data_IF_177928068819
#
_entry.id   IF_177928068819
#
_cell.length_a   1.000
_cell.length_b   1.000
_cell.length_c   1.000
_cell.angle_alpha   90.00
_cell.angle_beta   90.00
_cell.angle_gamma   90.00
#
_symmetry.space_group_name_H-M   'P 1'
#
loop_
_entity.id
_entity.type
_entity.pdbx_description
1 polymer ?
#
# COMPACT_ATOMS: atom_id res chain seq x y z
N UNK A 1 -8.73 12.96 -36.65
CA UNK A 1 -8.95 11.61 -35.36
C UNK A 1 -8.12 11.68 -34.61
N UNK A 2 -8.72 11.88 -33.47
CA UNK A 2 -8.11 11.32 -32.42
C UNK A 2 -8.39 9.54 -31.88
N UNK A 3 -6.67 8.95 -31.83
CA UNK A 3 -7.00 8.28 -31.30
C UNK A 3 -7.23 7.75 -29.73
N UNK A 4 -8.91 6.89 -29.72
CA UNK A 4 -9.05 6.85 -28.19
C UNK A 4 -8.17 6.11 -27.65
N UNK A 5 -7.34 6.01 -27.23
CA UNK A 5 -6.59 4.73 -26.42
C UNK A 5 -7.32 4.63 -26.13
N UNK A 6 -8.14 3.09 -26.12
CA UNK A 6 -9.00 2.18 -25.58
C UNK A 6 -8.23 1.91 -24.05
N UNK A 7 -8.84 2.57 -22.86
CA UNK A 7 -8.71 2.29 -21.70
C UNK A 7 -8.49 0.75 -21.20
N UNK A 8 -7.70 0.03 -20.26
CA UNK A 8 -7.57 -1.45 -19.78
C UNK A 8 -8.63 -2.09 -19.66
N UNK A 9 -9.01 -3.31 -20.65
CA UNK A 9 -10.26 -4.08 -20.09
C UNK A 9 -9.93 -5.23 -18.87
N UNK A 10 -10.69 -4.92 -18.09
CA UNK A 10 -11.28 -6.49 -16.92
C UNK A 10 -12.07 -6.92 -16.48
N UNK A 11 -11.98 -8.12 -16.21
CA UNK A 11 -13.43 -8.71 -15.72
C UNK A 11 -13.70 -8.08 -14.17
N UNK A 12 -14.78 -8.06 -14.36
CA UNK A 12 -15.54 -7.66 -13.15
C UNK A 12 -17.03 -8.37 -12.25
N UNK A 13 -16.44 -8.35 -11.51
CA UNK A 13 -17.69 -9.21 -10.53
C UNK A 13 -17.49 -9.48 -9.02
N UNK A 14 -18.49 -9.66 -8.60
CA UNK A 14 -18.68 -9.86 -7.16
C UNK A 14 -19.58 -10.96 -6.70
N UNK A 15 -18.86 -11.81 -6.17
CA UNK A 15 -20.20 -12.92 -5.80
C UNK A 15 -18.90 -14.56 -5.74
N UNK A 16 -20.05 -15.60 -5.56
CA UNK A 16 -19.42 -16.91 -5.37
C UNK A 16 -19.31 -17.86 -6.52
N UNK A 17 -19.53 -17.06 -7.82
CA UNK A 17 -18.65 -17.77 -8.96
C UNK A 17 -17.60 -16.79 -9.86
N UNK A 18 -16.76 -17.60 -10.87
CA UNK A 18 -16.01 -16.61 -11.84
C UNK A 18 -17.33 -16.07 -12.71
N UNK A 19 -16.30 -14.98 -13.36
CA UNK A 19 -17.91 -14.28 -14.06
C UNK A 19 -17.24 -14.24 -15.78
N UNK A 20 -17.93 -13.84 -16.53
CA UNK A 20 -17.61 -13.11 -17.87
C UNK A 20 -18.25 -11.69 -18.43
N UNK A 21 -18.53 -10.88 -17.29
CA UNK A 21 -18.50 -9.85 -16.82
C UNK A 21 -17.79 -8.88 -17.26
N UNK A 22 -17.26 -8.14 -18.38
CA UNK A 22 -16.00 -6.81 -18.31
C UNK A 22 -16.17 -5.56 -18.22
N UNK A 23 -15.11 -4.67 -17.66
CA UNK A 23 -15.36 -2.97 -17.13
C UNK A 23 -14.37 -2.40 -18.08
N UNK A 24 -14.21 -1.67 -18.53
CA UNK A 24 -13.10 -0.51 -19.31
C UNK A 24 -12.69 -0.03 -17.40
N UNK A 25 -11.41 0.27 -18.08
CA UNK A 25 -10.55 0.49 -16.92
C UNK A 25 -10.80 1.91 -16.39
N UNK A 26 -10.57 2.91 -15.52
CA UNK A 26 -10.62 4.56 -15.45
C UNK A 26 -9.10 4.88 -16.05
N UNK A 27 -8.61 5.92 -16.50
CA UNK A 27 -7.04 6.14 -16.61
C UNK A 27 -5.81 5.88 -15.88
N UNK A 28 -6.36 5.55 -14.69
CA UNK A 28 -5.60 5.50 -13.23
C UNK A 28 -5.58 4.55 -12.92
N UNK A 29 -6.40 3.75 -13.34
CA UNK A 29 -6.65 2.46 -13.09
C UNK A 29 -5.62 1.47 -13.80
N UNK A 30 -3.48 1.34 -13.68
CA UNK A 30 -3.51 0.50 -14.75
C UNK A 30 -3.23 -1.32 -14.69
N UNK A 31 -4.05 -1.79 -13.79
CA UNK A 31 -4.10 -2.88 -13.49
C UNK A 31 -5.36 -3.94 -13.59
N UNK A 32 -5.30 -5.05 -13.44
CA UNK A 32 -7.11 -5.49 -13.48
C UNK A 32 -6.43 -6.30 -12.04
N UNK A 33 -7.66 -6.26 -10.91
CA UNK A 33 -7.49 -7.26 -9.80
C UNK A 33 -7.83 -9.02 -9.67
N UNK A 34 -7.79 -9.92 -8.57
CA UNK A 34 -8.93 -10.76 -8.53
C UNK A 34 -8.33 -11.15 -7.01
N UNK A 35 -9.16 -11.17 -5.95
CA UNK A 35 -9.64 -11.01 -4.66
C UNK A 35 -10.44 -12.60 -4.78
N UNK A 36 -9.64 -13.67 -4.22
CA UNK A 36 -10.28 -14.44 -3.94
C UNK A 36 -10.44 -15.31 -2.25
N UNK A 37 -11.86 -15.09 -1.73
CA UNK A 37 -11.82 -16.36 -0.20
C UNK A 37 -12.00 -17.52 -0.67
N UNK A 38 -11.48 -18.24 -0.02
CA UNK A 38 -12.26 -19.91 -0.13
C UNK A 38 -12.10 -19.70 1.40
N UNK A 39 -12.87 -20.54 1.79
CA UNK A 39 -13.53 -21.19 2.87
C UNK A 39 -13.76 -22.90 2.86
N UNK A 40 -12.68 -23.40 4.06
CA UNK A 40 -12.71 -24.88 3.85
C UNK A 40 -13.47 -25.48 5.35
N UNK A 41 -14.42 -25.97 5.28
CA UNK A 41 -14.89 -26.63 5.99
C UNK A 41 -15.09 -28.07 5.75
N UNK A 42 -15.70 -28.64 6.61
CA UNK A 42 -15.49 -30.17 6.55
C UNK A 42 -16.07 -31.18 5.73
N UNK A 43 -17.29 -30.28 5.21
CA UNK A 43 -18.04 -30.68 4.82
C UNK A 43 -18.73 -30.06 3.72
N UNK A 44 -18.07 -28.79 3.20
CA UNK A 44 -18.10 -28.00 2.20
C UNK A 44 -16.67 -26.36 1.81
N UNK A 45 -16.55 -27.27 0.51
CA UNK A 45 -15.44 -25.55 -0.15
C UNK A 45 -16.79 -24.70 -0.51
N UNK A 46 -16.43 -23.42 -0.24
CA UNK A 46 -17.03 -22.08 -0.63
C UNK A 46 -16.03 -21.46 -1.07
N UNK A 47 -16.14 -20.45 -2.49
CA UNK A 47 -14.99 -19.47 -2.35
C UNK A 47 -16.21 -18.36 -2.52
N UNK A 48 -15.91 -16.42 -2.54
CA UNK A 48 -16.10 -15.77 -3.56
C UNK A 48 -15.38 -15.17 -3.74
N UNK A 49 -15.62 -14.69 -4.91
CA UNK A 49 -14.48 -14.13 -5.77
C UNK A 49 -15.29 -12.41 -6.20
N UNK A 50 -14.25 -11.69 -6.11
CA UNK A 50 -13.90 -10.24 -6.29
C UNK A 50 -12.81 -9.96 -7.30
N UNK A 51 -13.19 -9.14 -8.81
CA UNK A 51 -12.49 -8.85 -9.93
C UNK A 51 -12.85 -6.95 -10.28
N UNK A 52 -11.86 -6.58 -10.69
CA UNK A 52 -12.48 -5.65 -11.46
C UNK A 52 -11.15 -5.06 -11.68
N UNK A 53 -10.99 -3.44 -11.55
CA UNK A 53 -9.88 -2.74 -12.55
C UNK A 53 -9.54 -1.86 -10.72
N UNK A 54 -8.24 -2.00 -10.91
CA UNK A 54 -7.51 -1.50 -9.78
C UNK A 54 -6.17 -0.11 -10.16
N UNK A 55 -5.62 0.44 -9.30
CA UNK A 55 -4.33 1.34 -9.23
C UNK A 55 -3.08 0.33 -9.66
N UNK A 56 -2.18 0.71 -10.35
CA UNK A 56 -0.67 0.00 -10.38
C UNK A 56 -0.12 0.13 -8.88
N UNK A 57 0.79 -1.04 -9.12
CA UNK A 57 1.93 -0.81 -7.86
C UNK A 57 1.57 -2.25 -6.28
N UNK A 58 0.17 -2.96 -6.76
CA UNK A 58 -0.06 -3.76 -5.73
C UNK A 58 0.88 -4.94 -6.10
N UNK A 59 1.53 -5.60 -5.07
CA UNK A 59 2.14 -7.08 -5.18
C UNK A 59 1.18 -8.16 -4.73
N UNK A 60 1.01 -9.24 -5.20
CA UNK A 60 0.36 -10.32 -5.43
C UNK A 60 0.78 -10.96 -4.19
N UNK A 61 -0.37 -11.28 -3.00
CA UNK A 61 -0.09 -11.70 -1.95
C UNK A 61 -1.18 -12.50 -1.77
N UNK A 62 -1.07 -13.70 -0.51
CA UNK A 62 -1.40 -14.54 0.27
C UNK A 62 -1.67 -14.81 1.29
N UNK A 63 -2.97 -15.01 1.71
CA UNK A 63 -2.59 -15.52 3.83
C UNK A 63 -3.76 -16.60 3.94
N UNK A 64 -3.42 -17.50 4.42
CA UNK A 64 -4.19 -18.41 5.04
C UNK A 64 -4.61 -18.58 7.05
N UNK A 65 -5.42 -18.98 7.47
CA UNK A 65 -5.58 -18.41 8.87
C UNK A 65 -6.66 -19.53 9.26
N UNK A 66 -6.94 -20.11 10.41
CA UNK A 66 -7.71 -20.75 11.23
C UNK A 66 -8.87 -19.78 11.18
N UNK A 67 -10.10 -19.93 11.03
CA UNK A 67 -11.30 -19.41 11.80
C UNK A 67 -12.19 -20.06 12.38
N UNK A 68 -12.61 -20.56 14.04
CA UNK A 68 -12.95 -22.07 14.61
C UNK A 68 -12.58 -23.02 13.89
N UNK A 69 -13.26 -23.88 13.29
CA UNK A 69 -12.96 -25.41 12.53
C UNK A 69 -12.76 -25.24 11.10
N UNK A 70 -13.01 -24.14 10.44
CA UNK A 70 -12.73 -23.75 9.42
C UNK A 70 -11.37 -23.39 9.13
N UNK A 71 -10.63 -23.41 7.66
CA UNK A 71 -9.81 -22.61 7.16
C UNK A 71 -10.04 -21.78 6.33
N UNK A 72 -9.82 -20.58 6.72
CA UNK A 72 -9.63 -19.82 5.45
C UNK A 72 -8.45 -19.39 4.32
N UNK A 73 -8.91 -19.09 3.23
CA UNK A 73 -7.95 -18.59 2.26
C UNK A 73 -8.17 -17.52 1.79
N UNK A 74 -7.15 -16.30 1.66
CA UNK A 74 -7.28 -15.15 0.74
C UNK A 74 -5.84 -14.93 0.01
N UNK A 75 -6.12 -14.78 -1.20
CA UNK A 75 -5.41 -14.35 -1.92
C UNK A 75 -5.78 -13.27 -3.05
N UNK A 76 -4.66 -11.95 -3.34
CA UNK A 76 -4.91 -11.19 -4.11
C UNK A 76 -3.81 -11.30 -5.13
N UNK A 77 -4.50 -11.30 -6.44
CA UNK A 77 -3.31 -11.21 -7.47
C UNK A 77 -3.62 -10.16 -8.32
N UNK A 78 -2.74 -9.43 -9.36
CA UNK A 78 -3.13 -8.50 -9.89
C UNK A 78 -2.15 -8.88 -11.48
N UNK A 79 -2.34 -8.47 -12.72
CA UNK A 79 -1.85 -7.83 -13.85
C UNK A 79 -2.39 -6.80 -14.89
N UNK A 80 -1.41 -6.73 -16.05
CA UNK A 80 -1.59 -5.37 -16.62
C UNK A 80 -1.89 -5.02 -17.71
N UNK A 81 -2.58 -6.13 -18.76
CA UNK A 81 -2.50 -6.54 -19.98
C UNK A 81 -4.47 -6.80 -19.91
N UNK A 82 -5.45 -6.23 -21.13
CA UNK A 82 -6.47 -6.69 -21.29
C UNK A 82 -6.98 -8.01 -20.91
N UNK A 83 -8.00 -8.36 -20.22
CA UNK A 83 -8.78 -9.39 -19.91
C UNK A 83 -7.46 -10.31 -18.69
N UNK A 84 -6.59 -9.94 -18.50
CA UNK A 84 -5.29 -10.68 -17.76
C UNK A 84 -5.84 -11.64 -16.78
N UNK A 85 -7.23 -11.14 -15.95
CA UNK A 85 -7.71 -11.79 -14.94
C UNK A 85 -8.67 -12.81 -15.32
N UNK A 86 -8.63 -13.22 -16.29
CA UNK A 86 -9.23 -14.69 -16.93
C UNK A 86 -9.22 -15.39 -16.02
N UNK A 87 -10.19 -16.33 -15.48
CA UNK A 87 -10.13 -17.13 -14.67
C UNK A 87 -9.69 -17.61 -12.95
N UNK A 88 -9.46 -18.25 -12.27
CA UNK A 88 -9.79 -18.19 -11.24
C UNK A 88 -8.88 -18.65 -10.87
N UNK A 89 -7.94 -19.03 -9.80
CA UNK A 89 -6.49 -19.53 -8.76
C UNK A 89 -7.67 -20.84 -8.45
N UNK A 90 -7.95 -22.12 -8.70
CA UNK A 90 -8.36 -22.98 -7.73
C UNK A 90 -7.55 -23.43 -6.48
N UNK A 91 -7.99 -23.03 -5.59
CA UNK A 91 -7.31 -23.39 -4.44
C UNK A 91 -7.55 -24.97 -3.82
N UNK A 92 -8.17 -26.02 -4.56
CA UNK A 92 -7.61 -27.11 -4.35
C UNK A 92 -6.33 -27.71 -5.05
N UNK A 93 -6.42 -27.41 -6.32
CA UNK A 93 -5.24 -27.49 -7.23
C UNK A 93 -3.99 -27.21 -6.01
N UNK A 94 -3.92 -25.17 -5.53
CA UNK A 94 -2.99 -25.11 -4.94
C UNK A 94 -2.78 -25.52 -3.22
N UNK A 95 -4.03 -26.28 -3.16
CA UNK A 95 -3.39 -27.45 -2.36
C UNK A 95 -3.40 -28.66 -2.16
N UNK A 96 -3.42 -29.36 -3.33
CA UNK A 96 -3.08 -30.80 -4.07
C UNK A 96 -2.18 -30.35 -4.63
N UNK A 97 -1.34 -29.24 -5.40
CA UNK A 97 -0.43 -29.32 -6.12
C UNK A 97 0.66 -30.10 -5.24
N UNK A 98 1.56 -30.66 -6.82
CA UNK A 98 2.61 -31.67 -6.39
C UNK A 98 3.67 -31.36 -5.50
N UNK A 99 3.77 -31.47 -4.15
CA UNK A 99 4.60 -31.82 -3.01
C UNK A 99 4.42 -31.12 -1.99
N UNK A 100 3.77 -32.31 -1.17
CA UNK A 100 3.92 -32.22 -0.03
C UNK A 100 5.26 -31.66 1.10
N UNK A 101 5.09 -30.75 1.55
CA UNK A 101 6.43 -30.46 2.05
C UNK A 101 6.67 -31.63 2.98
N UNK A 102 8.09 -32.11 3.38
CA UNK A 102 8.41 -33.25 3.90
C UNK A 102 8.16 -32.69 5.35
N UNK A 103 9.01 -31.47 5.32
CA UNK A 103 8.94 -31.36 6.84
C UNK A 103 7.95 -29.68 6.59
N UNK A 104 6.65 -29.76 6.92
CA UNK A 104 5.60 -29.05 6.52
C UNK A 104 5.87 -27.46 7.87
N UNK A 105 6.17 -26.33 7.59
CA UNK A 105 5.87 -25.19 7.73
C UNK A 105 5.02 -25.42 9.25
N UNK A 106 4.85 -25.09 10.81
CA UNK A 106 3.98 -25.13 11.06
C UNK A 106 3.96 -23.59 12.02
N UNK A 107 2.81 -23.17 11.89
CA UNK A 107 2.51 -21.38 12.07
C UNK A 107 1.07 -21.73 13.32
N UNK A 108 1.29 -20.59 14.27
CA UNK A 108 0.24 -20.29 15.03
C UNK A 108 -0.82 -19.64 14.09
N UNK A 109 -2.25 -19.78 14.64
CA UNK A 109 -2.84 -18.70 13.76
C UNK A 109 -4.20 -18.34 14.47
N UNK A 110 -4.99 -17.82 14.04
CA UNK A 110 -6.05 -17.37 15.16
C UNK A 110 -6.52 -16.01 14.04
N UNK A 111 -7.90 -15.31 14.22
CA UNK A 111 -8.48 -14.36 13.45
C UNK A 111 -8.83 -13.54 14.45
N UNK A 112 -9.31 -12.29 14.40
CA UNK A 112 -10.28 -11.33 15.02
C UNK A 112 -11.96 -11.47 15.01
N UNK A 113 -12.24 -12.03 13.69
CA UNK A 113 -13.32 -12.28 13.68
C UNK A 113 -14.12 -13.08 14.54
N UNK A 114 -13.31 -13.79 15.08
CA UNK A 114 -14.11 -15.49 16.10
C UNK A 114 -13.59 -15.04 17.09
N UNK A 115 -12.78 -13.89 17.77
CA UNK A 115 -11.93 -13.62 18.86
C UNK A 115 -11.20 -14.41 19.17
N UNK A 116 -10.73 -15.33 18.61
CA UNK A 116 -9.44 -16.14 18.74
C UNK A 116 -7.94 -15.62 19.10
N UNK A 117 -7.84 -14.59 18.66
CA UNK A 117 -6.58 -13.89 18.59
C UNK A 117 -6.30 -13.38 19.83
N UNK A 118 -7.16 -13.23 20.64
CA UNK A 118 -7.13 -12.68 21.77
C UNK A 118 -7.07 -13.55 23.19
N UNK A 119 -7.40 -15.39 22.86
CA UNK A 119 -6.92 -16.30 23.83
C UNK A 119 -5.52 -16.68 23.96
N UNK A 120 -5.27 -17.00 25.33
CA UNK A 120 -3.90 -17.17 25.96
C UNK A 120 -3.10 -18.61 24.76
N UNK A 121 -4.25 -19.37 23.88
CA UNK A 121 -3.89 -20.44 23.32
C UNK A 121 -4.13 -20.44 22.08
N UNK A 122 -3.46 -20.09 21.04
CA UNK A 122 -3.67 -20.00 19.61
C UNK A 122 -3.42 -21.17 19.03
N UNK A 123 -4.20 -21.65 18.03
CA UNK A 123 -4.74 -22.64 17.55
C UNK A 123 -3.12 -22.99 16.34
N UNK A 124 -2.79 -24.22 15.76
CA UNK A 124 -1.55 -24.24 15.04
C UNK A 124 -1.78 -25.05 13.59
N UNK A 125 -1.40 -23.96 12.71
CA UNK A 125 -1.49 -25.34 11.23
C UNK A 125 -0.66 -24.76 10.62
N UNK A 126 -1.05 -26.18 9.74
CA UNK A 126 0.25 -26.29 8.98
C UNK A 126 0.23 -25.82 7.74
N UNK A 127 1.44 -24.98 7.22
CA UNK A 127 1.68 -24.18 5.84
C UNK A 127 1.17 -25.01 4.53
N UNK A 128 0.74 -24.90 3.81
CA UNK A 128 -0.12 -25.66 2.19
C UNK A 128 1.46 -26.08 1.99
N UNK A 129 2.33 -25.06 1.68
CA UNK A 129 3.54 -24.74 0.58
C UNK A 129 4.54 -24.41 1.11
N UNK A 130 5.94 -24.12 0.01
CA UNK A 130 7.30 -24.60 0.80
C UNK A 130 7.21 -23.08 1.24
N UNK A 131 6.59 -22.20 0.06
CA UNK A 131 7.57 -21.21 0.13
C UNK A 131 6.31 -19.98 0.87
N UNK A 132 5.55 -20.45 1.67
CA UNK A 132 4.99 -20.08 2.48
C UNK A 132 5.91 -19.57 4.12
N UNK A 133 4.74 -18.42 5.00
CA UNK A 133 5.95 -18.48 6.07
C UNK A 133 4.91 -18.25 7.26
N UNK A 134 5.28 -18.09 8.38
CA UNK A 134 4.64 -17.49 9.49
C UNK A 134 3.94 -16.31 9.15
N UNK A 135 3.00 -15.47 9.02
CA UNK A 135 2.69 -14.74 9.53
C UNK A 135 1.61 -14.12 10.93
N UNK A 136 1.60 -12.88 11.10
CA UNK A 136 1.44 -11.95 11.62
C UNK A 136 1.17 -10.62 11.36
N UNK A 137 -0.49 -10.22 11.44
CA UNK A 137 -0.84 -8.66 10.63
C UNK A 137 -1.86 -8.13 11.98
N UNK A 138 -1.55 -7.46 12.26
CA UNK A 138 -2.45 -6.26 13.12
C UNK A 138 -2.60 -4.75 12.46
N UNK A 139 -3.38 -4.75 12.45
CA UNK A 139 -4.55 -3.53 11.72
C UNK A 139 -5.50 -2.88 12.47
N UNK A 140 -5.67 -1.53 13.09
CA UNK A 140 -6.54 -1.00 13.78
C UNK A 140 -6.84 0.77 13.29
N UNK A 141 -7.76 1.14 12.79
CA UNK A 141 -8.04 2.42 12.89
C UNK A 141 -8.84 2.97 14.34
N UNK A 142 -8.44 4.28 14.41
CA UNK A 142 -8.71 4.86 15.32
C UNK A 142 -10.57 4.95 15.36
N UNK A 143 -11.00 5.72 13.92
CA UNK A 143 -12.48 5.73 13.29
C UNK A 143 -12.92 4.73 13.32
N UNK A 144 -13.88 3.73 13.84
CA UNK A 144 -14.78 2.73 14.06
C UNK A 144 -15.11 1.98 12.37
N UNK A 145 -14.63 2.63 11.38
CA UNK A 145 -15.21 2.34 9.93
C UNK A 145 -14.84 1.14 9.46
N UNK A 146 -13.24 0.49 9.85
CA UNK A 146 -13.31 -0.93 9.46
C UNK A 146 -13.82 -1.83 10.72
N UNK A 147 -14.59 -3.09 10.04
CA UNK A 147 -14.97 -3.63 10.90
C UNK A 147 -13.74 -4.59 11.75
N UNK A 148 -14.36 -5.04 13.37
CA UNK A 148 -12.97 -5.13 14.42
C UNK A 148 -12.79 -6.76 13.49
N UNK A 149 -13.78 -6.90 12.73
CA UNK A 149 -13.16 -8.60 12.65
C UNK A 149 -11.68 -8.69 11.59
N UNK A 150 -11.35 -8.12 10.96
CA UNK A 150 -10.04 -7.85 10.72
C UNK A 150 -8.61 -7.01 11.44
N UNK A 151 -8.73 -7.13 12.78
CA UNK A 151 -7.82 -6.41 13.23
C UNK A 151 -6.64 -6.87 13.80
N UNK A 152 -6.86 -8.66 13.82
CA UNK A 152 -5.79 -8.76 14.03
C UNK A 152 -5.61 -10.86 13.25
N UNK A 153 -4.81 -10.87 12.62
CA UNK A 153 -4.85 -12.36 12.04
C UNK A 153 -3.19 -12.88 11.76
N UNK A 154 -3.47 -14.39 11.99
CA UNK A 154 -2.36 -15.05 12.07
C UNK A 154 -2.54 -16.64 11.50
N UNK A 155 -1.24 -16.92 10.78
CA UNK A 155 -0.99 -17.73 10.25
C UNK A 155 -0.11 -18.29 9.11
N UNK A 156 -0.49 -18.86 7.55
CA UNK A 156 0.75 -19.10 6.87
C UNK A 156 0.32 -18.23 5.86
N UNK A 157 1.27 -17.99 4.99
CA UNK A 157 0.92 -17.02 3.71
C UNK A 157 2.39 -16.41 3.44
N UNK A 158 1.98 -16.15 2.01
CA UNK A 158 3.22 -15.82 1.10
C UNK A 158 3.13 -14.13 0.78
N UNK A 159 3.87 -13.31 1.60
CA UNK A 159 3.59 -11.58 1.64
C UNK A 159 4.96 -11.02 0.90
N UNK A 160 4.80 -10.60 -0.08
CA UNK A 160 6.03 -9.72 -0.92
C UNK A 160 6.62 -9.13 0.14
N UNK A 161 8.08 -8.70 0.09
CA UNK A 161 8.55 -7.53 0.88
C UNK A 161 8.64 -7.94 2.54
N UNK A 162 8.30 -9.05 2.64
CA UNK A 162 7.79 -9.67 4.47
C UNK A 162 9.35 -10.71 4.72
N UNK A 163 10.16 -9.64 4.55
CA UNK A 163 11.14 -10.02 5.28
C UNK A 163 11.87 -9.49 6.58
N UNK A 164 11.38 -8.46 6.99
CA UNK A 164 11.13 -7.97 8.50
C UNK A 164 10.40 -7.21 8.44
N UNK A 165 9.97 -6.87 9.78
CA UNK A 165 8.16 -6.35 10.16
C UNK A 165 8.26 -4.94 9.24
N UNK A 166 7.06 -4.71 8.69
CA UNK A 166 6.20 -3.99 7.94
C UNK A 166 5.19 -3.31 8.60
N UNK A 167 5.62 -2.15 9.14
CA UNK A 167 5.12 -1.12 10.18
C UNK A 167 4.86 -0.08 9.58
N UNK A 168 3.67 0.62 10.14
CA UNK A 168 3.36 2.15 9.90
C UNK A 168 2.50 2.67 10.71
N UNK A 169 2.65 3.47 11.18
CA UNK A 169 1.36 4.14 12.03
C UNK A 169 1.47 5.63 12.14
N UNK A 170 0.35 6.24 12.36
CA UNK A 170 -0.19 7.68 12.64
C UNK A 170 -0.86 7.58 13.47
N UNK A 171 -1.23 9.24 13.68
CA UNK A 171 -2.34 9.45 14.52
C UNK A 171 -3.51 8.27 15.18
N UNK A 172 -4.20 7.96 14.15
CA UNK A 172 -5.32 7.31 13.68
C UNK A 172 -5.34 5.90 12.94
N UNK A 173 -4.00 5.24 12.81
CA UNK A 173 -3.76 3.95 12.23
C UNK A 173 -2.87 3.29 12.73
N UNK A 174 -2.72 2.23 12.71
CA UNK A 174 -1.78 1.64 13.06
C UNK A 174 -1.86 -0.11 12.19
N UNK A 175 -0.74 -0.23 11.67
CA UNK A 175 -0.30 -1.61 10.72
C UNK A 175 0.80 -1.97 10.84
N UNK A 176 1.13 -3.57 11.20
CA UNK A 176 2.09 -4.10 11.77
C UNK A 176 1.98 -5.37 11.27
N UNK A 177 3.01 -5.72 10.03
CA UNK A 177 2.95 -7.13 9.29
C UNK A 177 4.32 -7.62 9.82
N UNK A 178 4.41 -9.12 10.70
CA UNK A 178 5.53 -9.44 10.89
C UNK A 178 5.68 -11.26 9.99
N UNK A 179 6.61 -11.64 9.59
CA UNK A 179 7.16 -12.96 8.69
C UNK A 179 8.08 -13.42 9.28
N UNK A 180 8.17 -14.53 9.48
CA UNK A 180 9.14 -15.61 9.59
C UNK A 180 9.09 -17.07 9.30
N UNK A 181 10.42 -17.72 9.54
CA UNK A 181 10.29 -19.02 8.38
C UNK A 181 10.60 -20.32 9.62
N UNK A 182 10.46 -20.37 10.79
CA UNK A 182 10.84 -21.31 11.54
C UNK A 182 9.40 -21.43 12.31
N UNK A 183 9.18 -22.42 13.01
CA UNK A 183 7.93 -22.95 13.45
C UNK A 183 7.91 -22.46 14.53
N UNK A 184 6.51 -22.41 14.40
CA UNK A 184 5.58 -21.40 15.34
C UNK A 184 6.38 -20.04 16.12
N UNK A 185 7.20 -19.38 15.32
CA UNK A 185 7.71 -18.03 15.17
C UNK A 185 6.94 -16.87 15.49
N UNK A 186 5.60 -17.07 15.01
CA UNK A 186 4.50 -16.06 15.28
C UNK A 186 3.57 -16.03 16.30
N UNK A 187 4.92 -16.11 17.21
CA UNK A 187 4.19 -16.34 18.51
C UNK A 187 3.78 -15.10 19.57
N UNK A 188 4.05 -13.90 19.01
CA UNK A 188 3.54 -12.89 20.08
C UNK A 188 2.00 -12.57 19.90
N UNK A 189 1.91 -12.26 21.46
CA UNK A 189 0.58 -12.51 22.04
C UNK A 189 -0.02 -11.23 22.40
N UNK A 190 0.82 -9.91 21.80
CA UNK A 190 0.53 -8.70 22.32
C UNK A 190 -0.31 -7.63 21.87
N UNK A 191 -1.69 -7.20 22.80
CA UNK A 191 -2.40 -6.59 21.88
C UNK A 191 -1.85 -5.02 21.59
N UNK A 192 -1.43 -4.27 20.43
CA UNK A 192 -1.41 -3.53 20.18
C UNK A 192 -2.03 -2.12 20.22
N UNK A 193 -3.44 -2.54 20.33
CA UNK A 193 -4.69 -1.75 20.42
C UNK A 193 -4.26 -0.94 21.87
N UNK A 194 -4.35 -2.00 23.04
CA UNK A 194 -4.07 -1.56 24.92
C UNK A 194 -3.04 -1.21 25.05
N UNK A 195 -1.75 -2.01 24.39
CA UNK A 195 -0.54 -1.90 24.98
C UNK A 195 0.54 -1.89 23.87
N UNK A 196 0.50 -0.42 23.32
CA UNK A 196 1.08 0.17 22.00
C UNK A 196 2.68 0.32 22.36
N UNK A 197 3.85 0.05 21.04
CA UNK A 197 4.83 -0.54 21.79
C UNK A 197 5.20 1.30 22.14
N UNK A 198 6.60 0.51 22.85
CA UNK A 198 7.32 1.96 23.36
C UNK A 198 7.63 2.74 22.57
N UNK A 199 7.69 3.74 22.86
CA UNK A 199 8.15 5.19 21.64
C UNK A 199 9.48 4.96 21.56
N UNK A 200 9.75 5.17 20.77
CA UNK A 200 11.24 4.90 19.76
C UNK A 200 12.33 6.36 20.22
N UNK A 201 11.60 7.67 20.19
CA UNK A 201 12.34 8.90 20.61
C UNK A 201 12.31 9.76 19.19
N UNK A 202 11.76 9.09 17.72
CA UNK A 202 11.53 10.06 16.67
C UNK A 202 10.33 10.54 16.73
N UNK A 203 9.78 11.70 16.21
CA UNK A 203 8.94 12.47 16.01
C UNK A 203 8.56 13.04 14.84
N UNK A 204 6.96 12.31 14.04
CA UNK A 204 7.02 12.93 12.83
C UNK A 204 5.31 13.61 12.60
N UNK A 205 5.39 14.23 11.24
CA UNK A 205 4.14 14.96 11.22
C UNK A 205 3.82 13.59 10.90
N UNK A 206 1.91 13.91 11.18
CA UNK A 206 0.62 12.79 10.69
C UNK A 206 -0.90 13.32 10.40
N UNK A 207 -1.26 12.50 9.20
CA UNK A 207 -2.32 12.95 8.45
C UNK A 207 -2.25 12.20 7.64
N UNK A 208 -3.79 12.16 6.89
CA UNK A 208 -4.49 11.15 5.97
C UNK A 208 -5.64 11.97 5.03
N UNK A 209 -5.64 12.00 4.33
CA UNK A 209 -6.37 12.45 3.43
C UNK A 209 -5.74 13.28 1.91
N UNK A 210 -6.71 14.26 2.04
CA UNK A 210 -6.64 15.41 0.51
C UNK A 210 -6.21 16.48 1.42
N UNK A 211 -5.31 17.45 0.30
CA UNK A 211 -5.10 19.01 0.78
C UNK A 211 -6.20 19.13 0.98
N UNK A 212 -7.24 19.26 1.06
CA UNK A 212 -8.63 20.21 1.76
C UNK A 212 -9.11 19.54 3.41
N UNK A 213 -9.12 18.12 3.14
CA UNK A 213 -9.80 17.96 4.75
C UNK A 213 -8.79 16.54 5.13
N UNK A 214 -8.03 16.65 6.15
CA UNK A 214 -7.46 15.29 6.91
C UNK A 214 -5.82 16.02 6.38
N UNK A 215 -5.44 16.12 5.46
CA UNK A 215 -3.97 16.29 5.37
C UNK A 215 -4.23 17.82 4.88
N UNK A 216 -5.03 18.66 5.11
CA UNK A 216 -4.44 20.37 5.46
C UNK A 216 -3.75 20.54 6.28
N UNK A 217 -2.95 21.73 5.88
CA UNK A 217 -2.15 22.87 6.99
C UNK A 217 -2.58 22.27 8.34
N UNK A 218 -3.91 22.66 8.83
CA UNK A 218 -4.71 22.88 10.05
C UNK A 218 -4.85 21.59 10.81
N UNK A 219 -5.05 20.83 9.57
CA UNK A 219 -5.21 19.23 10.37
C UNK A 219 -3.87 17.67 10.65
N UNK A 220 -2.78 18.58 10.44
CA UNK A 220 -1.62 17.86 10.55
C UNK A 220 -1.04 18.03 11.69
N UNK A 221 -1.28 16.69 12.06
CA UNK A 221 -0.78 16.76 13.27
C UNK A 221 0.88 16.09 13.66
N UNK A 222 1.40 15.83 15.39
CA UNK A 222 2.59 15.12 15.45
C UNK A 222 2.63 14.51 16.01
N UNK A 223 2.96 13.02 16.07
CA UNK A 223 3.19 12.00 16.54
C UNK A 223 3.97 11.35 17.03
N UNK A 224 4.21 10.76 18.19
CA UNK A 224 5.52 9.88 18.42
C UNK A 224 6.03 8.33 18.04
N UNK A 225 7.04 8.14 17.45
CA UNK A 225 6.88 7.18 17.09
C UNK A 225 7.19 6.23 17.71
N UNK A 226 6.95 4.86 17.64
CA UNK A 226 6.86 3.69 18.53
C UNK A 226 7.50 2.40 17.48
N UNK A 227 8.26 1.72 18.76
CA UNK A 227 9.04 0.19 18.07
C UNK A 227 9.77 0.22 16.78
N UNK A 228 9.66 -0.47 15.80
CA UNK A 228 10.66 -0.47 14.69
C UNK A 228 10.62 0.82 13.92
N UNK A 229 8.74 1.76 13.70
CA UNK A 229 9.00 2.54 12.88
C UNK A 229 9.71 3.93 13.06
N UNK A 230 10.78 3.87 12.65
CA UNK A 230 11.72 4.81 13.31
C UNK A 230 11.89 5.39 11.99
N UNK A 231 11.43 5.66 11.06
CA UNK A 231 11.59 6.54 9.81
C UNK A 231 10.29 7.63 9.84
N UNK A 232 10.17 8.97 9.40
CA UNK A 232 8.87 9.34 9.24
C UNK A 232 8.60 9.29 7.41
N UNK A 233 7.36 9.02 6.88
CA UNK A 233 7.14 8.61 5.93
C UNK A 233 5.94 9.72 5.47
N UNK A 234 6.13 10.26 4.68
CA UNK A 234 4.85 10.72 3.53
C UNK A 234 5.27 10.30 2.48
N UNK A 235 3.58 9.67 1.40
CA UNK A 235 3.33 9.80 0.34
C UNK A 235 2.00 10.27 -0.09
N UNK A 236 1.81 10.42 -1.32
CA UNK A 236 0.66 11.04 -2.34
C UNK A 236 0.40 10.08 -3.19
N UNK A 237 -0.59 9.85 -3.70
CA UNK A 237 -0.98 9.12 -5.10
C UNK A 237 -2.18 9.11 -5.34
N UNK A 238 -2.89 8.60 -6.28
CA UNK A 238 -4.24 8.78 -6.67
C UNK A 238 -5.01 7.76 -6.14
N UNK A 239 -6.13 8.13 -5.60
CA UNK A 239 -6.59 6.77 -5.12
C UNK A 239 -7.58 6.34 -5.47
N UNK A 240 -7.68 4.99 -5.58
CA UNK A 240 -8.32 3.85 -7.17
C UNK A 240 -9.52 4.01 -6.96
N UNK A 241 -10.57 4.24 -5.71
CA UNK A 241 -11.60 4.58 -6.01
C UNK A 241 -12.42 5.61 -6.30
N UNK A 242 -11.83 6.71 -5.87
CA UNK A 242 -12.28 8.12 -6.22
C UNK A 242 -11.21 8.82 -7.57
N UNK A 243 -10.51 8.75 -7.71
CA UNK A 243 -9.30 9.52 -8.88
C UNK A 243 -8.70 10.20 -8.37
N UNK A 244 -9.27 10.39 -6.89
CA UNK A 244 -8.52 12.08 -6.35
C UNK A 244 -7.35 11.91 -5.04
N UNK A 245 -6.26 12.74 -5.47
CA UNK A 245 -5.20 12.84 -4.84
C UNK A 245 -5.04 12.53 -3.33
N UNK A 246 -4.88 12.15 -2.47
CA UNK A 246 -4.43 11.69 -1.65
C UNK A 246 -3.31 11.50 -1.18
N UNK A 247 -3.01 11.64 0.41
CA UNK A 247 -1.98 11.55 1.11
C UNK A 247 -1.89 11.10 2.95
N UNK A 248 -0.57 10.52 2.81
CA UNK A 248 -0.77 10.05 4.04
C UNK A 248 0.54 10.61 4.97
N UNK A 249 0.97 10.63 5.97
CA UNK A 249 1.66 10.96 6.50
C UNK A 249 2.16 10.19 8.01
N UNK A 250 2.73 9.75 8.69
CA UNK A 250 3.21 8.79 9.97
C UNK A 250 4.71 8.63 10.05
N UNK A 251 5.10 7.58 11.04
CA UNK A 251 6.10 6.89 11.55
C UNK A 251 6.20 5.73 10.65
N UNK A 252 7.42 5.14 9.87
CA UNK A 252 7.54 3.64 9.34
C UNK A 252 8.35 3.17 9.93
N UNK A 253 8.59 1.21 9.81
CA UNK A 253 9.87 0.69 9.27
C UNK A 253 10.44 0.95 8.23
N UNK A 254 11.90 1.04 8.14
CA UNK A 254 12.75 1.06 6.82
C UNK A 254 12.34 -0.12 5.89
N UNK A 255 11.52 -0.99 6.05
CA UNK A 255 11.18 -1.67 4.79
C UNK A 255 9.63 -1.13 4.20
N UNK A 256 9.14 -1.15 5.50
CA UNK A 256 7.59 -0.09 4.51
C UNK A 256 8.02 0.55 3.92
N UNK A 257 9.05 1.59 4.00
CA UNK A 257 9.30 2.47 2.97
C UNK A 257 9.81 1.87 1.46
N UNK A 258 10.59 0.78 1.68
CA UNK A 258 10.84 -0.05 -0.02
C UNK A 258 10.07 -0.90 -0.46
N UNK A 259 8.96 -0.92 -0.02
CA UNK A 259 8.05 -1.32 -0.10
C UNK A 259 6.62 -1.34 -0.91
N UNK A 260 5.71 -1.54 -1.20
CA UNK A 260 4.41 -1.27 -2.06
C UNK A 260 3.66 -1.26 -0.79
N UNK A 261 3.64 -1.39 0.21
CA UNK A 261 2.51 -1.60 1.32
C UNK A 261 1.77 0.20 1.33
N UNK A 262 2.48 0.99 1.15
CA UNK A 262 1.20 2.28 1.11
C UNK A 262 0.52 2.18 0.55
N UNK A 263 0.85 1.67 -1.06
CA UNK A 263 -0.28 1.02 -2.01
C UNK A 263 -1.60 0.13 -1.93
N UNK A 264 -1.15 -0.62 -1.48
CA UNK A 264 -1.70 -1.70 -0.43
C UNK A 264 -2.93 -1.13 0.56
N UNK A 265 -2.39 -0.68 1.40
CA UNK A 265 -2.60 0.04 3.20
C UNK A 265 -3.69 1.27 2.61
N UNK A 266 -3.19 2.26 1.81
CA UNK A 266 -4.36 3.20 1.00
C UNK A 266 -4.89 3.54 -0.12
N UNK A 267 -5.08 2.34 -0.80
CA UNK A 267 -5.42 1.71 -2.09
C UNK A 267 -4.91 3.12 -2.99
N UNK A 268 -3.55 3.31 -3.29
CA UNK A 268 -3.20 4.17 -4.04
C UNK A 268 -2.24 4.02 -5.37
N UNK A 269 -2.61 4.96 -6.03
CA UNK A 269 -1.93 4.54 -7.33
C UNK A 269 -0.66 5.52 -7.78
N UNK A 270 0.03 5.58 -8.99
CA UNK A 270 0.83 6.67 -9.12
C UNK A 270 1.53 7.10 -7.98
N UNK A 271 1.72 6.58 -6.99
CA UNK A 271 2.21 6.84 -5.85
C UNK A 271 3.67 7.62 -5.71
N UNK A 272 3.91 8.67 -5.28
CA UNK A 272 4.96 9.19 -4.89
C UNK A 272 5.15 8.84 -3.00
N UNK A 273 6.07 8.24 -2.51
CA UNK A 273 6.67 8.19 -1.38
C UNK A 273 7.96 8.46 -1.18
N UNK A 274 8.07 9.20 0.12
CA UNK A 274 9.23 9.44 0.82
C UNK A 274 9.24 9.50 2.33
N UNK A 275 10.58 8.61 2.43
CA UNK A 275 11.10 8.22 4.11
C UNK A 275 12.57 8.99 4.64
N UNK A 276 12.77 9.39 5.45
CA UNK A 276 13.52 10.12 5.53
C UNK A 276 14.08 10.29 7.83
N UNK A 277 14.88 9.94 8.29
CA UNK A 277 15.34 10.06 9.47
C UNK A 277 15.74 11.31 10.11
N UNK A 278 14.86 11.32 11.27
CA UNK A 278 15.20 12.40 12.15
C UNK A 278 13.69 13.14 12.64
N UNK A 279 13.70 14.15 13.17
CA UNK A 279 12.36 14.55 13.60
C UNK A 279 11.80 15.84 12.68
N UNK A 280 10.27 15.69 12.46
CA UNK A 280 9.42 16.10 11.66
C UNK A 280 10.09 16.58 10.27
N UNK A 281 10.76 15.50 9.41
CA UNK A 281 11.49 15.63 8.44
C UNK A 281 10.45 15.04 7.26
N UNK A 282 9.30 14.91 7.01
CA UNK A 282 8.74 14.34 6.34
C UNK A 282 7.84 15.80 5.96
N UNK A 283 8.13 16.65 5.75
CA UNK A 283 7.48 17.85 5.55
C UNK A 283 7.52 18.58 3.93
N UNK A 284 7.55 17.40 3.08
CA UNK A 284 7.53 17.95 1.74
C UNK A 284 6.63 18.11 0.80
N UNK A 285 5.95 16.98 1.16
CA UNK A 285 4.19 17.07 0.52
C UNK A 285 3.14 18.13 1.44
N UNK A 286 2.84 19.28 1.09
CA UNK A 286 2.28 20.23 1.28
C UNK A 286 0.60 20.63 0.55
N UNK A 287 0.03 20.29 1.01
CA UNK A 287 -1.35 20.27 -0.17
C UNK A 287 -1.36 18.98 -0.83
N UNK A 288 -1.45 18.20 -1.15
CA UNK A 288 -0.89 17.03 -1.39
C UNK A 288 -0.15 16.63 -2.74
N UNK A 289 0.66 17.88 -2.45
CA UNK A 289 1.57 18.11 -4.16
C UNK A 289 2.83 18.68 -3.61
N UNK A 290 3.93 18.14 -4.16
CA UNK A 290 5.41 17.76 -3.78
C UNK A 290 5.92 19.53 -3.49
N UNK A 291 6.47 20.04 -2.82
CA UNK A 291 7.44 21.11 -2.71
C UNK A 291 7.96 21.29 -3.52
N UNK A 292 8.55 22.64 -4.34
CA UNK A 292 9.32 22.59 -5.13
C UNK A 292 10.51 22.54 -4.65
N UNK A 293 11.80 22.07 -5.19
CA UNK A 293 12.82 22.18 -4.85
C UNK A 293 13.59 22.89 -4.58
N UNK A 294 14.06 23.85 -3.53
CA UNK A 294 15.14 25.05 -3.29
C UNK A 294 15.68 25.11 -4.51
N UNK A 295 16.19 24.54 -5.04
CA UNK A 295 17.07 24.12 -6.33
C UNK A 295 16.70 25.14 -7.54
N UNK A 296 15.33 24.97 -7.84
CA UNK A 296 14.14 25.21 -8.65
C UNK A 296 13.97 26.89 -8.80
N UNK A 297 13.85 27.39 -7.07
CA UNK A 297 13.94 28.42 -7.28
C UNK A 297 15.10 29.69 -7.24
N UNK A 298 16.23 29.40 -6.62
CA UNK A 298 17.32 29.92 -7.42
C UNK A 298 17.83 30.36 -8.56
N UNK A 299 17.11 29.69 -9.61
CA UNK A 299 16.83 29.75 -11.17
C UNK A 299 16.38 30.45 -11.85
N UNK A 300 15.52 30.88 -11.06
CA UNK A 300 14.39 31.93 -11.46
C UNK A 300 14.80 33.49 -11.08
N UNK A 301 15.75 33.48 -9.93
CA UNK A 301 15.88 35.01 -9.43
C UNK A 301 17.32 35.42 -10.03
N UNK A 302 17.74 34.64 -11.41
CA UNK A 302 19.20 34.98 -12.51
C UNK A 302 18.91 35.17 -13.64
N UNK A 303 17.81 34.98 -14.66
CA UNK A 303 17.33 35.42 -15.99
C UNK A 303 16.54 36.39 -15.74
N UNK A 304 16.42 37.78 -15.41
CA UNK A 304 15.69 38.68 -15.47
C UNK A 304 16.69 39.69 -15.62
N UNK A 305 17.84 39.70 -15.61
CA UNK A 305 18.91 41.12 -15.87
C UNK A 305 20.34 41.24 -16.53
N UNK A 306 19.96 39.88 -17.89
CA UNK A 306 21.26 40.22 -18.69
C UNK A 306 20.63 40.07 -20.00
N UNK A 307 19.44 39.69 -20.60
CA UNK A 307 19.09 39.81 -21.70
C UNK A 307 18.39 41.42 -22.21
N UNK A 308 18.31 42.38 -21.57
CA UNK A 308 18.12 43.68 -21.45
C UNK A 308 19.41 44.46 -21.70
N UNK A 309 20.84 43.96 -21.83
CA UNK A 309 21.73 44.98 -21.63
C UNK A 309 22.14 44.51 -23.34
N UNK A 310 22.27 43.41 -24.08
CA UNK A 310 22.23 42.88 -25.25
C UNK A 310 21.39 43.53 -26.40
N UNK A 311 20.36 43.90 -26.52
CA UNK A 311 18.95 44.32 -27.18
C UNK A 311 19.30 45.73 -27.24
N UNK A 312 20.04 46.67 -26.44
CA UNK A 312 20.46 47.96 -26.52
C UNK A 312 21.25 48.21 -27.33
N UNK A 313 22.47 47.05 -27.85
CA UNK A 313 23.58 47.74 -28.10
C UNK A 313 23.29 47.00 -29.89
N UNK A 314 22.59 46.06 -30.08
CA UNK A 314 22.39 45.49 -31.83
C UNK A 314 21.15 47.10 -32.23
N UNK A 315 20.42 47.56 -31.44
CA UNK A 315 19.66 48.82 -32.25
C UNK A 315 20.77 49.93 -31.96
N UNK A 316 21.55 50.08 -31.42
CA UNK A 316 22.65 51.54 -31.59
C UNK A 316 23.75 51.12 -32.91
N UNK A 317 23.97 49.74 -32.93
CA UNK A 317 24.65 49.51 -34.59
C UNK A 317 23.87 49.46 -35.81
N UNK A 318 22.52 48.97 -35.53
CA UNK A 318 21.84 49.59 -36.86
C UNK A 318 21.89 50.86 -37.28
N UNK A 319 21.69 51.56 -36.11
CA UNK A 319 21.34 52.89 -36.68
C UNK A 319 22.56 53.95 -37.53
N UNK A 320 23.79 53.75 -36.92
CA UNK A 320 24.90 53.62 -37.46
C UNK A 320 25.61 53.03 -38.72
N UNK A 321 24.71 51.99 -38.91
CA UNK A 321 25.04 51.85 -40.56
C UNK A 321 23.89 51.91 -41.27
N UNK A 322 22.90 53.01 -41.19
CA UNK A 322 22.27 53.60 -41.78
C UNK A 322 22.56 54.46 -42.90
N UNK A 323 23.28 55.04 -41.78
CA UNK A 323 23.56 56.98 -42.08
C UNK A 323 24.78 57.10 -43.16
N UNK A 324 25.73 56.16 -44.07
CA UNK A 324 26.30 56.49 -44.80
C UNK A 324 25.95 55.32 -46.22
N UNK A 325 24.50 56.32 -47.32
CA UNK A 325 24.50 55.89 -48.21
C UNK A 325 23.75 57.80 -48.95
N UNK A 326 24.37 58.64 -49.26
CA UNK A 326 23.66 59.61 -50.33
C UNK A 326 24.89 60.32 -50.55
#
# INVERSE_FOLDING_TARGET
MVAHVAGLECYACDGDSDCQETEICEEYQEQCSTTIMTILARSKISSYILKGCDVGGKPNNSISHLSGNQVVFLAEEHCGTDLCNQGVLNVVDMLTARGRPRNPLHCYSCSSADQTCYNSSHMQMRCARPEEKCIDITSFTATEEFPGDEQRIKGCGSLTHCQEPLGFHNQNSFHLIKCCNSSQCNDDTQDYKDTPPHPNGVTCFSCEGNSTHGCSPDDITKVQCRGVMTQCLEASGIHGSTGQISAVKGCASPSWCDSPYTSVYKNLGAIYSRCCTGDLCNNWIVNGTLKPSPRSQASRQVSAQHTLLSMGLLILLTFLLSSESS
#
